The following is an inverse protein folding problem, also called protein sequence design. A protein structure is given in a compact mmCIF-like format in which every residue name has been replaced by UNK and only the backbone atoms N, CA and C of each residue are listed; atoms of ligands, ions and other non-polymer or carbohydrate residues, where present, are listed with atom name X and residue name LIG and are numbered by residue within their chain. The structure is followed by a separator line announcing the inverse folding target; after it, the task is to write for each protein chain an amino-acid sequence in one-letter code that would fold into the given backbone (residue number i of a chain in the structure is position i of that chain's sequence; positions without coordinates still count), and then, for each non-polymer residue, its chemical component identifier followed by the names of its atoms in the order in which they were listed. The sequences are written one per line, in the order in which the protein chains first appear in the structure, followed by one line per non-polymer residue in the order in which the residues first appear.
data_IF_821378443722
#
_entry.id   IF_821378443722
#
_cell.length_a   1.000
_cell.length_b   1.000
_cell.length_c   1.000
_cell.angle_alpha   90.00
_cell.angle_beta   90.00
_cell.angle_gamma   90.00
#
_symmetry.space_group_name_H-M   'P 1'
#
loop_
_entity.id
_entity.type
_entity.pdbx_description
1 polymer ?
#
# COMPACT_ATOMS: atom_id res chain seq x y z
N UNK A 1 -1.01 33.64 -13.42
CA UNK A 1 -1.51 32.72 -13.42
C UNK A 1 -0.91 31.63 -12.40
N UNK A 2 -1.21 30.64 -12.29
CA UNK A 2 -1.11 30.07 -10.53
C UNK A 2 0.58 28.92 -11.10
N UNK A 3 1.33 29.14 -10.91
CA UNK A 3 2.61 28.33 -10.94
C UNK A 3 2.70 27.35 -10.71
N UNK A 4 2.60 26.07 -10.95
CA UNK A 4 3.22 24.39 -10.50
C UNK A 4 4.14 24.69 -9.73
N UNK A 5 3.92 24.31 -8.78
CA UNK A 5 4.74 24.27 -7.26
C UNK A 5 4.30 23.03 -6.67
N UNK A 6 5.67 22.44 -5.74
CA UNK A 6 5.29 21.75 -4.09
C UNK A 6 4.25 21.78 -3.77
N UNK A 7 3.10 20.47 -3.38
CA UNK A 7 2.10 20.83 -2.99
C UNK A 7 0.71 21.28 -4.06
N UNK A 8 1.19 21.20 -5.16
CA UNK A 8 -0.33 21.94 -5.96
C UNK A 8 -0.76 20.28 -6.31
N UNK A 9 -2.04 20.52 -6.40
CA UNK A 9 -2.59 19.75 -6.70
C UNK A 9 -2.97 19.49 -8.08
N UNK A 10 -2.45 18.48 -9.34
CA UNK A 10 -2.60 18.78 -10.61
C UNK A 10 -2.97 17.07 -11.02
N UNK A 11 -4.12 17.43 -12.43
CA UNK A 11 -3.57 16.48 -13.45
C UNK A 11 -2.70 16.20 -14.74
N UNK A 12 -2.50 15.26 -15.16
CA UNK A 12 -1.36 14.99 -16.47
C UNK A 12 -2.66 15.47 -17.87
N UNK A 13 -2.32 16.48 -18.48
CA UNK A 13 -3.19 16.57 -19.70
C UNK A 13 -3.34 16.05 -20.47
N UNK A 14 -2.61 14.96 -20.91
CA UNK A 14 -2.83 13.58 -21.86
C UNK A 14 -3.54 12.11 -20.56
N UNK A 15 -4.75 11.83 -21.35
CA UNK A 15 -5.64 11.01 -20.58
C UNK A 15 -6.56 11.51 -19.74
N UNK A 16 -7.78 10.50 -19.51
CA UNK A 16 -9.07 11.21 -18.65
C UNK A 16 -8.71 11.49 -17.55
N UNK A 17 -7.81 12.12 -17.07
CA UNK A 17 -8.09 13.18 -15.80
C UNK A 17 -8.39 12.12 -14.77
N UNK A 18 -7.91 10.66 -14.68
CA UNK A 18 -8.73 10.25 -13.54
C UNK A 18 -8.22 9.87 -12.27
N UNK A 19 -6.85 10.43 -12.39
CA UNK A 19 -5.72 10.50 -10.97
C UNK A 19 -4.79 11.83 -10.88
N UNK A 20 -6.10 11.95 -9.52
CA UNK A 20 -5.00 13.43 -9.09
C UNK A 20 -4.06 13.24 -8.77
N UNK A 21 -3.01 14.04 -8.68
CA UNK A 21 -1.23 13.86 -8.04
C UNK A 21 -1.33 15.46 -7.27
N UNK A 22 -0.71 14.75 -6.12
CA UNK A 22 -0.02 16.34 -5.35
C UNK A 22 1.33 16.13 -6.00
N UNK A 23 2.25 17.64 -6.48
CA UNK A 23 3.39 17.39 -6.80
C UNK A 23 4.68 17.79 -5.76
N UNK A 24 5.17 16.80 -5.03
CA UNK A 24 5.84 16.43 -4.26
C UNK A 24 7.59 17.10 -4.43
N UNK A 25 8.07 16.89 -5.76
CA UNK A 25 9.38 17.57 -6.03
C UNK A 25 9.15 17.92 -7.66
N UNK A 26 9.57 18.98 -7.59
CA UNK A 26 10.05 19.78 -9.04
C UNK A 26 11.82 19.87 -9.07
N UNK A 27 12.36 19.53 -10.01
CA UNK A 27 13.73 19.72 -10.30
C UNK A 27 13.95 19.56 -12.24
N UNK A 28 15.28 20.43 -12.51
CA UNK A 28 15.61 20.76 -13.78
C UNK A 28 16.29 19.13 -14.22
N UNK A 29 15.89 18.82 -15.40
CA UNK A 29 16.75 17.75 -15.59
C UNK A 29 17.20 18.19 -17.44
N UNK A 30 18.27 17.73 -17.90
CA UNK A 30 18.43 17.90 -19.31
C UNK A 30 17.52 19.07 -20.17
N UNK A 31 17.66 20.70 -18.99
CA UNK A 31 16.76 21.76 -19.55
C UNK A 31 15.43 22.00 -19.28
N UNK A 32 14.85 20.48 -19.10
CA UNK A 32 13.28 20.25 -18.45
C UNK A 32 13.21 20.35 -17.22
N UNK A 33 12.16 20.84 -17.19
CA UNK A 33 11.53 20.99 -15.64
C UNK A 33 10.56 19.85 -15.52
N UNK A 34 11.08 18.91 -14.56
CA UNK A 34 10.42 17.60 -14.21
C UNK A 34 9.47 17.40 -12.77
N UNK A 35 8.60 16.92 -12.51
CA UNK A 35 7.71 16.81 -11.26
C UNK A 35 8.25 15.27 -10.66
N UNK A 36 8.24 15.39 -9.67
CA UNK A 36 7.44 13.87 -8.89
C UNK A 36 6.60 14.23 -8.61
N UNK A 37 5.33 13.30 -8.53
CA UNK A 37 4.38 13.43 -8.46
C UNK A 37 3.84 11.89 -7.74
N UNK A 38 3.12 12.34 -6.84
CA UNK A 38 2.43 11.59 -5.70
C UNK A 38 0.69 11.24 -5.92
N UNK A 39 -0.07 10.27 -6.22
CA UNK A 39 -1.09 10.24 -5.94
C UNK A 39 -2.11 10.49 -5.07
N UNK A 40 -2.87 10.73 -5.43
CA UNK A 40 -4.22 11.29 -3.86
C UNK A 40 -4.96 10.43 -3.30
N UNK A 41 -5.27 9.48 -3.64
CA UNK A 41 -6.27 8.53 -3.64
C UNK A 41 -5.40 7.34 -4.16
N UNK A 42 -4.21 7.04 -5.18
CA UNK A 42 -3.60 6.02 -5.56
C UNK A 42 -2.21 6.07 -5.08
N UNK A 43 -1.86 4.52 -4.53
CA UNK A 43 0.01 4.38 -4.10
C UNK A 43 0.38 4.47 -5.37
N UNK A 44 0.55 5.08 -6.17
CA UNK A 44 1.38 5.68 -7.36
C UNK A 44 2.32 6.70 -7.51
N UNK A 45 3.56 6.44 -7.62
CA UNK A 45 4.51 7.80 -7.85
C UNK A 45 4.89 7.96 -9.13
N UNK A 46 4.91 9.20 -9.96
CA UNK A 46 5.52 9.61 -11.45
C UNK A 46 6.32 10.28 -11.10
N UNK A 47 6.90 10.35 -12.57
CA UNK A 47 7.92 11.51 -12.78
C UNK A 47 7.78 11.92 -14.30
N UNK A 48 7.32 13.01 -14.30
CA UNK A 48 6.25 13.61 -15.58
C UNK A 48 7.15 15.19 -15.55
N UNK A 49 6.97 15.20 -17.20
CA UNK A 49 7.52 17.06 -17.28
C UNK A 49 6.49 18.26 -16.76
N UNK A 50 6.47 18.97 -15.96
CA UNK A 50 6.07 20.13 -16.06
C UNK A 50 4.97 20.67 -16.88
N UNK A 51 5.52 20.51 -18.21
CA UNK A 51 4.57 20.79 -19.21
C UNK A 51 3.51 20.52 -19.30
N UNK A 52 3.68 18.82 -19.35
CA UNK A 52 2.50 17.86 -19.47
C UNK A 52 1.20 18.19 -18.08
N UNK A 53 1.58 18.82 -16.98
CA UNK A 53 0.76 18.95 -16.29
C UNK A 53 -0.30 20.29 -16.30
N UNK A 54 -1.40 19.92 -15.41
CA UNK A 54 -2.56 20.99 -15.36
C UNK A 54 -3.00 21.35 -13.73
N UNK A 55 -3.20 22.79 -13.31
CA UNK A 55 -3.39 22.73 -12.03
C UNK A 55 -4.99 22.07 -12.01
N UNK A 56 -5.41 21.17 -10.93
CA UNK A 56 -6.71 21.89 -10.69
C UNK A 56 -7.32 22.61 -9.11
N UNK A 57 -8.84 22.66 -9.63
CA UNK A 57 -8.81 23.28 -8.81
C UNK A 57 -9.29 22.45 -6.68
N UNK A 58 -9.63 23.40 -5.91
CA UNK A 58 -10.00 22.74 -4.89
C UNK A 58 -11.47 21.75 -4.75
N UNK A 59 -12.44 22.31 -5.48
CA UNK A 59 -13.40 21.96 -5.83
C UNK A 59 -13.52 20.55 -6.25
N UNK A 60 -12.74 20.56 -7.61
CA UNK A 60 -12.62 19.34 -8.22
C UNK A 60 -11.62 18.11 -6.91
N UNK A 61 -10.45 18.57 -5.83
CA UNK A 61 -10.01 18.19 -5.72
C UNK A 61 -10.61 17.15 -4.75
N UNK A 62 -11.75 18.24 -3.81
CA UNK A 62 -12.17 17.24 -2.81
C UNK A 62 -13.90 16.06 -3.34
N UNK A 63 -14.23 16.74 -4.35
CA UNK A 63 -15.05 16.09 -5.55
C UNK A 63 -14.44 14.69 -5.64
N UNK A 64 -13.00 14.41 -5.99
CA UNK A 64 -12.38 13.25 -6.28
C UNK A 64 -11.92 12.58 -4.88
N UNK A 65 -11.59 12.95 -3.98
CA UNK A 65 -11.43 12.58 -2.71
C UNK A 65 -12.95 11.78 -2.05
N UNK A 66 -13.70 13.05 -2.10
CA UNK A 66 -15.19 12.59 -1.42
C UNK A 66 -15.62 11.20 -2.15
N UNK A 67 -15.51 11.02 -3.22
CA UNK A 67 -15.82 9.74 -3.92
C UNK A 67 -14.88 8.54 -4.39
N UNK A 68 -13.65 8.63 -3.59
CA UNK A 68 -13.03 7.31 -3.02
C UNK A 68 -13.10 7.23 -1.54
N UNK A 69 -13.51 8.38 -0.82
CA UNK A 69 -13.27 7.82 0.52
C UNK A 69 -14.94 6.88 0.70
N UNK A 70 -15.96 7.38 -0.45
CA UNK A 70 -16.98 6.66 0.26
C UNK A 70 -17.00 4.75 -0.50
N UNK A 71 -16.32 4.39 -1.16
CA UNK A 71 -15.68 3.17 -0.91
C UNK A 71 -15.26 2.67 0.21
N UNK A 72 -13.98 3.00 1.01
CA UNK A 72 -13.90 2.79 2.71
C UNK A 72 -14.98 2.72 3.24
N UNK A 73 -15.59 3.72 3.50
CA UNK A 73 -16.49 3.84 4.30
C UNK A 73 -17.98 3.65 4.43
N UNK A 74 -18.08 3.16 3.10
CA UNK A 74 -19.19 1.62 2.87
C UNK A 74 -18.68 0.17 4.14
N UNK A 75 -17.23 -0.30 3.00
CA UNK A 75 -16.77 -1.24 4.08
C UNK A 75 -16.81 -1.60 5.42
N UNK A 76 -16.08 0.10 6.17
CA UNK A 76 -16.24 0.42 6.80
C UNK A 76 -17.92 -0.19 7.99
N UNK A 77 -18.53 0.88 7.08
CA UNK A 77 -20.15 0.89 8.11
C UNK A 77 -20.33 -0.34 7.95
N UNK A 78 -20.25 -1.28 7.16
CA UNK A 78 -20.91 -2.65 7.19
C UNK A 78 -20.24 -3.50 8.13
N UNK A 79 -18.90 -3.32 8.50
CA UNK A 79 -18.22 -4.65 9.31
C UNK A 79 -17.35 -3.74 10.82
N UNK A 80 -18.21 -2.35 11.24
CA UNK A 80 -18.11 -1.61 11.72
C UNK A 80 -18.04 -2.42 13.38
N UNK A 81 -17.11 -2.34 14.46
CA UNK A 81 -16.72 -3.20 15.31
C UNK A 81 -17.21 -4.49 15.20
N UNK A 82 -16.86 -5.41 13.95
CA UNK A 82 -17.07 -7.05 14.01
C UNK A 82 -16.12 -7.26 14.51
N UNK A 83 -15.19 -7.10 14.91
CA UNK A 83 -14.33 -8.12 15.74
C UNK A 83 -13.86 -7.30 16.73
N UNK A 84 -14.54 -6.36 17.69
CA UNK A 84 -14.79 -6.30 19.20
C UNK A 84 -14.60 -7.51 19.78
N UNK A 85 -13.77 -7.72 20.91
CA UNK A 85 -14.10 -8.49 21.37
C UNK A 85 -13.44 -10.29 21.06
N UNK A 86 -12.95 -10.05 19.85
CA UNK A 86 -12.38 -11.37 18.86
C UNK A 86 -10.65 -11.04 19.69
N UNK A 87 -9.68 -12.61 19.38
CA UNK A 87 -8.38 -12.15 19.44
C UNK A 87 -7.84 -12.40 17.75
N UNK A 88 -8.27 -11.32 17.15
CA UNK A 88 -7.58 -10.99 15.76
C UNK A 88 -5.97 -11.06 15.66
N UNK A 89 -5.56 -11.40 14.54
CA UNK A 89 -3.92 -11.25 14.49
C UNK A 89 -3.52 -9.85 14.18
N UNK A 90 -2.56 -9.68 15.16
CA UNK A 90 -1.64 -8.37 15.51
C UNK A 90 -0.96 -7.97 13.92
N UNK A 91 -1.44 -6.79 13.58
CA UNK A 91 -0.72 -6.17 12.45
C UNK A 91 -0.20 -5.07 12.89
N UNK A 92 1.04 -4.99 12.43
CA UNK A 92 1.76 -4.04 12.49
C UNK A 92 1.64 -3.45 10.72
N UNK A 93 1.46 -1.91 10.53
CA UNK A 93 1.22 -1.43 9.06
C UNK A 93 1.95 -0.03 9.27
N UNK A 94 3.39 -0.28 8.03
CA UNK A 94 4.07 0.93 7.63
C UNK A 94 3.59 1.26 6.69
N UNK A 95 3.56 2.59 6.47
CA UNK A 95 3.31 3.44 5.18
C UNK A 95 4.07 4.79 5.02
N UNK A 96 4.40 4.54 3.44
CA UNK A 96 5.39 5.81 3.21
C UNK A 96 4.61 7.27 3.15
N UNK A 97 3.53 6.78 3.03
CA UNK A 97 2.39 8.70 2.94
C UNK A 97 1.76 8.53 3.70
N UNK A 98 1.75 9.66 4.54
CA UNK A 98 0.92 10.01 5.98
C UNK A 98 -0.17 10.28 5.70
N UNK A 99 -1.14 10.09 4.81
CA UNK A 99 -2.88 10.29 4.64
C UNK A 99 -2.97 9.16 4.69
N UNK A 100 -2.05 7.96 3.65
CA UNK A 100 -2.50 6.61 3.63
C UNK A 100 -2.18 5.59 5.54
N UNK A 101 -1.49 6.33 6.05
CA UNK A 101 -1.33 5.68 7.51
C UNK A 101 -2.54 6.02 7.87
N UNK A 102 -2.82 7.54 7.98
CA UNK A 102 -3.93 7.81 9.30
C UNK A 102 -5.25 7.21 8.48
N UNK A 103 -5.99 7.44 7.22
CA UNK A 103 -6.70 5.73 6.41
C UNK A 103 -6.84 4.71 6.77
N UNK A 104 -5.39 3.94 6.82
CA UNK A 104 -5.05 2.61 7.82
C UNK A 104 -5.25 2.69 8.77
N UNK A 105 -4.79 4.05 9.67
CA UNK A 105 -5.03 3.42 11.69
C UNK A 105 -6.60 3.56 11.33
N UNK A 106 -7.34 5.10 10.70
CA UNK A 106 -9.19 4.87 10.97
C UNK A 106 -10.24 3.61 10.07
N UNK A 107 -9.42 2.82 9.33
CA UNK A 107 -9.86 1.72 9.27
C UNK A 107 -9.81 0.38 10.26
N UNK A 108 -8.81 -0.22 10.37
CA UNK A 108 -8.41 -1.28 11.30
C UNK A 108 -9.16 -0.80 12.98
N UNK A 109 -9.08 0.80 13.42
CA UNK A 109 -9.57 0.90 14.16
C UNK A 109 -10.85 0.77 14.42
N UNK A 110 -11.82 1.47 13.42
CA UNK A 110 -13.19 1.47 13.47
C UNK A 110 -13.90 -0.27 13.34
N UNK A 111 -13.02 -1.12 12.74
CA UNK A 111 -13.53 -2.74 12.83
C UNK A 111 -13.01 -3.23 14.00
N UNK A 112 -12.37 -2.74 14.36
CA UNK A 112 -11.94 -3.48 16.46
C UNK A 112 -10.58 -4.57 16.14
N UNK A 113 -9.79 -4.04 15.07
CA UNK A 113 -8.80 -4.65 14.64
C UNK A 113 -7.40 -4.68 15.37
N UNK A 114 -6.89 -5.53 16.00
CA UNK A 114 -5.73 -5.28 16.71
C UNK A 114 -4.16 -4.75 15.64
N UNK A 115 -3.72 -3.65 15.83
CA UNK A 115 -3.00 -2.83 14.82
C UNK A 115 -2.25 -1.44 15.13
N UNK A 116 -0.98 -1.42 14.70
CA UNK A 116 0.16 -0.44 15.25
C UNK A 116 -0.32 0.47 13.89
N UNK A 117 -0.17 1.38 13.27
CA UNK A 117 -0.23 1.97 11.91
C UNK A 117 1.29 2.98 12.32
N UNK A 118 2.12 2.93 11.55
CA UNK A 118 3.41 4.18 11.63
C UNK A 118 3.57 4.27 10.02
N UNK A 119 3.55 5.68 10.08
CA UNK A 119 4.17 6.80 9.22
C UNK A 119 5.73 6.54 8.98
N UNK A 120 6.23 5.82 7.96
CA UNK A 120 7.65 5.39 7.68
C UNK A 120 8.49 5.68 6.06
N UNK A 121 8.87 6.68 5.96
CA UNK A 121 8.96 7.01 4.22
C UNK A 121 9.59 5.26 3.80
N UNK A 122 9.74 5.19 2.46
CA UNK A 122 9.96 4.14 2.08
C UNK A 122 11.31 3.43 2.25
N UNK A 123 12.55 4.41 1.69
CA UNK A 123 13.56 4.29 2.04
C UNK A 123 14.03 4.19 3.39
N UNK A 124 13.31 4.49 4.57
CA UNK A 124 13.66 4.06 6.30
C UNK A 124 13.01 3.16 6.53
N UNK A 125 12.15 2.51 6.19
CA UNK A 125 11.33 1.27 6.45
C UNK A 125 12.37 0.15 6.93
N UNK A 126 13.47 -0.36 6.18
CA UNK A 126 14.31 -1.00 6.44
C UNK A 126 15.11 -1.28 7.82
N UNK A 127 15.44 0.32 8.21
CA UNK A 127 16.22 0.38 9.02
C UNK A 127 15.70 -0.09 10.36
N UNK A 128 14.37 0.41 10.37
CA UNK A 128 13.47 -0.23 11.87
C UNK A 128 12.51 -1.14 11.99
N UNK A 129 12.59 -1.96 10.82
CA UNK A 129 11.92 -3.10 10.71
C UNK A 129 11.68 -3.98 12.12
N UNK A 130 13.12 -4.29 12.42
CA UNK A 130 13.77 -5.40 13.00
C UNK A 130 13.06 -4.69 14.67
N UNK A 131 13.51 -3.36 14.87
CA UNK A 131 13.16 -2.60 16.06
C UNK A 131 11.32 -3.37 16.09
N UNK A 132 10.71 -2.62 15.55
CA UNK A 132 9.33 -2.89 14.92
C UNK A 132 8.69 -4.32 15.78
N UNK A 133 9.68 -5.09 14.97
CA UNK A 133 9.07 -6.76 15.27
C UNK A 133 9.27 -7.21 16.62
N UNK A 134 10.49 -6.64 17.09
CA UNK A 134 10.70 -7.12 18.30
C UNK A 134 9.60 -6.92 19.49
N UNK A 135 9.71 -5.02 19.31
CA UNK A 135 8.74 -4.85 19.98
C UNK A 135 7.45 -4.73 20.21
N UNK A 136 6.52 -4.91 18.97
CA UNK A 136 4.90 -5.12 18.77
C UNK A 136 4.78 -6.67 18.82
N UNK A 137 5.31 -7.40 18.06
CA UNK A 137 5.31 -9.09 18.06
C UNK A 137 4.23 -9.46 17.39
N UNK A 138 4.20 -8.73 16.19
CA UNK A 138 3.20 -8.58 15.00
C UNK A 138 3.05 -9.81 14.56
N UNK A 139 1.66 -10.41 13.66
CA UNK A 139 1.69 -11.89 13.38
C UNK A 139 1.63 -11.05 11.70
N UNK A 140 1.02 -10.45 11.57
CA UNK A 140 0.90 -9.53 10.37
C UNK A 140 2.11 -7.96 9.57
N UNK A 141 2.37 -8.21 9.00
CA UNK A 141 3.31 -7.05 8.51
C UNK A 141 3.24 -6.11 7.32
N UNK A 142 2.35 -5.62 7.31
CA UNK A 142 2.05 -4.48 5.67
C UNK A 142 3.20 -3.33 5.66
N UNK A 143 3.90 -3.76 4.23
CA UNK A 143 5.07 -3.13 3.71
C UNK A 143 4.43 -1.86 2.81
N UNK A 144 3.78 -0.42 3.07
CA UNK A 144 3.30 -0.48 1.49
C UNK A 144 3.96 1.18 1.60
N UNK A 145 3.13 2.32 0.69
CA UNK A 145 3.92 3.71 0.27
C UNK A 145 3.23 4.32 -0.85
N UNK A 146 4.52 4.60 -1.58
CA UNK A 146 4.00 4.81 -3.79
C UNK A 146 5.13 3.89 -4.19
N UNK A 147 4.75 3.41 -5.15
CA UNK A 147 5.54 2.73 -6.15
C UNK A 147 5.17 3.42 -7.15
N UNK A 148 6.20 3.09 -8.55
CA UNK A 148 5.84 3.74 -9.76
C UNK A 148 6.99 3.05 -10.79
N UNK A 149 6.93 2.74 -12.03
CA UNK A 149 7.40 1.64 -13.29
C UNK A 149 7.90 2.88 -13.87
N UNK A 150 9.10 3.25 -14.23
CA UNK A 150 9.40 4.67 -14.57
C UNK A 150 9.57 4.17 -16.01
N UNK A 151 9.85 3.24 -16.90
CA UNK A 151 9.59 2.79 -18.43
C UNK A 151 8.54 1.87 -18.05
N UNK A 152 7.23 2.26 -18.54
CA UNK A 152 6.08 1.52 -18.76
C UNK A 152 6.35 0.20 -20.00
N UNK A 153 6.14 -1.11 -19.84
CA UNK A 153 5.70 -1.98 -20.87
C UNK A 153 7.06 -2.47 -21.05
N UNK A 154 8.09 -2.41 -20.48
CA UNK A 154 9.90 -2.81 -20.68
C UNK A 154 10.42 -3.18 -19.22
N UNK A 155 11.16 -3.90 -19.31
CA UNK A 155 12.47 -4.25 -18.43
C UNK A 155 12.00 -4.58 -17.16
N UNK A 156 10.90 -5.23 -16.70
CA UNK A 156 10.30 -5.61 -16.22
C UNK A 156 11.00 -6.35 -14.90
N UNK A 157 11.78 -6.89 -15.17
CA UNK A 157 13.14 -8.01 -14.30
C UNK A 157 14.05 -6.61 -13.46
N UNK A 158 14.03 -5.63 -13.95
CA UNK A 158 15.16 -4.58 -13.36
C UNK A 158 14.34 -3.91 -12.48
N UNK A 159 15.08 -3.79 -11.16
CA UNK A 159 14.70 -3.25 -9.72
C UNK A 159 14.75 -1.72 -9.95
N UNK A 160 15.68 -1.38 -10.62
CA UNK A 160 16.08 0.19 -11.33
C UNK A 160 14.81 1.09 -11.67
N UNK A 161 14.12 0.00 -12.32
CA UNK A 161 13.18 0.79 -13.58
C UNK A 161 11.86 0.88 -12.70
N UNK A 162 11.70 0.81 -11.16
CA UNK A 162 10.85 0.72 -10.13
C UNK A 162 11.34 2.51 -8.58
N UNK A 163 10.05 2.94 -9.26
CA UNK A 163 10.62 4.13 -7.95
C UNK A 163 11.26 3.75 -6.62
N UNK A 164 10.26 2.53 -5.93
CA UNK A 164 10.89 2.38 -4.56
C UNK A 164 10.69 1.00 -4.34
N UNK A 165 10.20 0.15 -5.04
CA UNK A 165 10.17 -1.34 -4.85
C UNK A 165 11.53 -2.20 -4.63
N UNK A 166 13.09 -1.27 -4.40
CA UNK A 166 14.26 -1.87 -3.94
C UNK A 166 14.11 -1.71 -2.30
N UNK A 167 13.63 -0.38 -2.03
CA UNK A 167 13.40 0.06 -0.53
C UNK A 167 12.13 -1.09 0.05
N UNK A 168 11.44 -1.79 -0.64
CA UNK A 168 10.12 -2.75 -0.11
C UNK A 168 11.05 -3.60 0.13
N UNK A 169 12.04 -4.17 -1.05
CA UNK A 169 12.44 -5.68 -1.45
C UNK A 169 13.38 -5.56 0.22
N UNK A 170 13.98 -4.53 0.27
CA UNK A 170 14.90 -4.36 1.41
C UNK A 170 14.15 -4.76 2.94
N UNK A 171 13.27 -4.18 2.60
CA UNK A 171 12.46 -3.95 4.40
C UNK A 171 11.95 -5.21 4.40
N UNK A 172 11.56 -6.52 3.50
CA UNK A 172 10.97 -7.56 3.43
C UNK A 172 12.12 -8.50 3.87
N UNK A 173 13.50 -8.83 2.99
CA UNK A 173 14.61 -9.07 3.33
C UNK A 173 14.63 -9.19 4.76
N UNK A 174 14.99 -7.55 5.55
CA UNK A 174 15.35 -7.75 6.55
C UNK A 174 14.48 -8.01 7.93
N UNK A 175 12.84 -8.17 7.30
CA UNK A 175 11.59 -8.70 8.28
C UNK A 175 11.96 -9.94 8.61
N UNK A 176 12.47 -10.73 7.41
CA UNK A 176 12.92 -12.34 7.49
C UNK A 176 14.04 -12.51 8.39
N UNK A 177 14.97 -11.89 7.87
CA UNK A 177 16.39 -11.74 8.82
C UNK A 177 16.28 -12.28 10.11
N UNK A 178 15.17 -11.37 10.83
CA UNK A 178 15.13 -11.48 12.31
C UNK A 178 14.24 -12.65 13.12
N UNK A 179 14.68 -12.85 14.05
CA UNK A 179 14.25 -14.58 14.89
C UNK A 179 12.76 -14.49 14.84
N UNK A 180 11.68 -14.04 14.66
CA UNK A 180 10.31 -14.01 14.46
C UNK A 180 9.84 -13.90 13.29
N UNK A 181 10.88 -13.21 12.15
CA UNK A 181 10.59 -13.30 10.92
C UNK A 181 9.97 -14.33 9.84
N UNK A 182 10.30 -15.43 9.94
CA UNK A 182 9.81 -16.66 9.47
C UNK A 182 8.07 -17.41 9.60
N UNK A 183 7.75 -16.63 10.97
CA UNK A 183 6.33 -16.54 11.47
C UNK A 183 5.26 -15.51 10.99
N UNK A 184 5.84 -14.32 10.35
CA UNK A 184 5.17 -13.40 10.11
C UNK A 184 4.65 -13.74 8.69
N UNK A 185 3.10 -12.60 8.70
CA UNK A 185 2.39 -12.86 7.37
C UNK A 185 2.79 -11.53 6.27
N UNK A 186 3.63 -11.51 5.70
CA UNK A 186 3.84 -10.28 5.25
C UNK A 186 3.35 -9.68 3.72
N UNK A 187 2.76 -8.40 3.74
CA UNK A 187 1.94 -7.46 2.66
C UNK A 187 2.69 -7.49 2.12
N UNK A 188 3.52 -6.61 1.24
CA UNK A 188 4.27 -5.72 0.38
C UNK A 188 4.11 -5.20 -0.99
N UNK A 189 4.39 -3.99 -0.91
CA UNK A 189 4.42 -3.11 -2.31
C UNK A 189 3.03 -1.73 -2.29
N UNK A 190 3.40 -1.18 -3.69
CA UNK A 190 2.38 -0.29 -4.24
C UNK A 190 1.80 -0.26 -5.42
N UNK A 191 1.22 0.29 -5.98
CA UNK A 191 0.99 0.87 -7.24
C UNK A 191 2.23 0.13 -8.46
N UNK A 192 2.45 -0.55 -9.24
CA UNK A 192 2.62 -0.58 -9.94
C UNK A 192 4.26 -1.59 -9.64
N UNK A 193 4.27 -2.10 -8.47
CA UNK A 193 5.40 -2.80 -7.36
C UNK A 193 6.21 -3.89 -8.59
N UNK A 194 7.30 -3.95 -8.56
CA UNK A 194 8.20 -5.31 -9.15
C UNK A 194 7.33 -6.39 -8.12
N UNK A 195 6.41 -6.90 -8.29
CA UNK A 195 5.64 -7.90 -7.60
C UNK A 195 6.65 -9.24 -7.30
N UNK A 196 7.36 -10.28 -8.74
CA UNK A 196 8.07 -11.13 -8.38
C UNK A 196 9.05 -11.11 -7.41
N UNK A 197 9.70 -9.50 -7.44
CA UNK A 197 11.43 -9.72 -6.29
C UNK A 197 10.67 -9.50 -5.00
N UNK A 198 9.58 -8.71 -4.35
CA UNK A 198 9.04 -8.81 -3.69
C UNK A 198 8.40 -10.43 -3.23
N UNK A 199 7.65 -11.33 -4.00
CA UNK A 199 7.79 -12.24 -3.34
C UNK A 199 8.84 -13.48 -3.62
N UNK A 200 9.93 -13.18 -4.15
CA UNK A 200 11.29 -13.77 -3.88
C UNK A 200 12.01 -13.17 -2.58
N UNK A 201 11.74 -11.86 -2.28
CA UNK A 201 12.35 -11.54 -1.06
C UNK A 201 11.27 -11.97 0.54
N UNK A 202 10.66 -12.35 -0.02
CA UNK A 202 9.76 -13.47 1.34
C UNK A 202 8.43 -12.71 1.80
N UNK A 203 7.74 -11.98 0.92
CA UNK A 203 6.88 -11.67 0.95
C UNK A 203 5.37 -12.78 0.38
N UNK A 204 4.49 -12.65 1.51
CA UNK A 204 3.21 -13.71 1.48
C UNK A 204 2.23 -13.29 0.39
N UNK A 205 2.75 -12.30 -0.03
CA UNK A 205 1.32 -11.09 -0.62
C UNK A 205 2.17 -10.12 -1.41
N UNK A 206 2.68 -10.09 -2.45
CA UNK A 206 2.63 -8.59 -3.33
C UNK A 206 1.74 -7.81 -3.94
N UNK A 207 1.83 -6.57 -4.15
CA UNK A 207 1.05 -5.96 -4.48
C UNK A 207 2.01 -6.01 -6.67
N UNK A 208 0.47 -5.47 -7.48
CA UNK A 208 0.79 -5.57 -8.82
C UNK A 208 1.09 -6.53 -9.52
N UNK A 209 0.98 -8.02 -9.39
CA UNK A 209 1.63 -8.76 -10.36
C UNK A 209 1.60 -8.33 -12.40
N UNK A 210 0.42 -7.97 -12.75
CA UNK A 210 0.24 -7.06 -13.68
C UNK A 210 0.57 -5.48 -13.98
N UNK A 211 1.26 -4.95 -12.84
CA UNK A 211 1.42 -4.22 -13.12
C UNK A 211 0.63 -2.59 -12.85
N UNK A 212 -0.72 -2.84 -12.46
CA UNK A 212 -1.99 -2.24 -12.75
C UNK A 212 -2.04 -1.10 -11.43
N UNK A 213 -2.53 -0.07 -10.90
CA UNK A 213 -2.77 0.91 -9.84
C UNK A 213 -3.88 -0.39 -9.16
N UNK A 214 -3.54 0.68 -7.75
CA UNK A 214 -4.42 -0.51 -6.43
C UNK A 214 -4.95 0.55 -6.08
N UNK A 215 -6.38 -0.16 -5.59
CA UNK A 215 -7.09 1.03 -4.65
C UNK A 215 -6.52 0.63 -3.13
N UNK A 216 -6.48 2.28 -2.40
CA UNK A 216 -5.79 2.17 -1.34
C UNK A 216 -6.68 1.32 0.08
N UNK A 217 -7.08 0.65 -0.57
CA UNK A 217 -8.05 -0.68 0.56
C UNK A 217 -7.28 -1.72 0.55
N UNK A 218 -6.91 -1.98 -1.11
CA UNK A 218 -6.24 -3.56 -1.13
C UNK A 218 -5.27 -4.15 -0.08
N UNK A 219 -4.47 -2.98 0.16
CA UNK A 219 -3.58 -3.94 1.46
C UNK A 219 -4.60 -4.31 2.72
N UNK A 220 -5.80 -3.17 2.67
CA UNK A 220 -6.07 -3.24 4.45
C UNK A 220 -7.12 -4.28 4.73
N UNK A 221 -7.81 -4.96 3.22
CA UNK A 221 -8.23 -6.42 2.59
C UNK A 221 -7.95 -7.44 3.03
N UNK A 222 -6.64 -7.31 2.50
CA UNK A 222 -5.73 -8.76 2.55
C UNK A 222 -5.31 -9.17 4.08
N UNK A 223 -4.99 -7.75 4.78
CA UNK A 223 -4.76 -7.63 6.46
C UNK A 223 -5.71 -8.03 7.30
N UNK A 224 -6.89 -7.34 6.75
CA UNK A 224 -7.73 -7.69 7.32
C UNK A 224 -8.21 -9.48 7.56
N UNK A 225 -8.18 -9.89 6.48
CA UNK A 225 -8.68 -11.47 6.09
C UNK A 225 -7.57 -12.33 6.95
N UNK A 226 -6.41 -11.91 6.82
CA UNK A 226 -5.64 -12.68 7.33
C UNK A 226 -5.65 -12.57 8.55
N UNK A 227 -6.17 -11.30 9.42
CA UNK A 227 -5.85 -11.35 10.56
C UNK A 227 -7.66 -11.75 11.52
N UNK A 228 -8.77 -11.95 10.90
CA UNK A 228 -10.04 -12.74 11.27
C UNK A 228 -9.76 -14.19 11.28
N UNK A 229 -9.25 -14.36 10.13
CA UNK A 229 -9.50 -15.82 9.27
C UNK A 229 -8.56 -16.51 10.42
N UNK A 230 -9.13 -18.31 10.66
CA UNK A 230 -8.78 -19.15 11.95
C UNK A 230 -7.24 -19.45 11.34
N UNK A 231 -6.40 -19.92 12.56
CA UNK A 231 -5.01 -19.85 12.55
C UNK A 231 -5.01 -21.24 11.79
N UNK A 232 -5.70 -22.29 11.64
CA UNK A 232 -5.89 -23.45 11.32
C UNK A 232 -6.24 -23.43 9.38
N UNK A 233 -6.83 -22.22 8.98
CA UNK A 233 -6.96 -22.18 7.63
C UNK A 233 -6.02 -21.55 7.17
N UNK A 234 -5.60 -22.42 5.50
CA UNK A 234 -4.91 -21.84 4.46
C UNK A 234 -5.78 -20.52 3.48
N UNK A 235 -5.04 -19.58 3.15
CA UNK A 235 -5.48 -18.28 2.74
C UNK A 235 -4.55 -18.09 1.28
N UNK A 236 -5.40 -17.75 0.13
CA UNK A 236 -4.94 -17.46 -0.91
C UNK A 236 -5.56 -16.50 -1.35
N UNK A 237 -4.98 -15.96 -2.94
CA UNK A 237 -5.24 -14.98 -3.87
C UNK A 237 -7.36 -15.03 -4.03
N UNK A 238 -7.18 -16.16 -4.35
CA UNK A 238 -8.79 -17.17 -4.73
C UNK A 238 -9.82 -16.35 -3.43
N UNK A 239 -9.13 -16.14 -2.47
CA UNK A 239 -10.44 -16.23 -1.36
C UNK A 239 -10.39 -14.69 -0.75
N UNK A 240 -9.63 -13.96 -2.00
CA UNK A 240 -9.55 -12.39 -1.55
C UNK A 240 -10.00 -11.64 -2.80
N UNK A 241 -9.81 -11.77 -3.92
CA UNK A 241 -9.48 -11.60 -5.34
C UNK A 241 -10.68 -10.46 -5.15
N UNK A 242 -11.82 -11.38 -5.10
CA UNK A 242 -13.41 -10.81 -5.28
C UNK A 242 -13.54 -9.31 -4.52
N UNK A 243 -12.96 -9.26 -3.54
CA UNK A 243 -12.59 -8.65 -2.70
C UNK A 243 -11.92 -6.68 -2.94
N UNK A 244 -11.11 -6.84 -3.75
CA UNK A 244 -10.57 -6.18 -4.44
C UNK A 244 -10.53 -5.25 -5.48
N UNK A 245 -10.11 -4.35 -5.71
CA UNK A 245 -10.26 -3.37 -6.78
C UNK A 245 -9.89 -4.30 -8.61
N UNK A 246 -8.65 -4.71 -8.26
CA UNK A 246 -8.31 -5.82 -9.50
C UNK A 246 -8.27 -6.93 -9.59
N UNK A 247 -8.85 -7.29 -8.68
CA UNK A 247 -8.38 -8.81 -8.46
C UNK A 247 -6.92 -9.34 -8.42
N UNK A 248 -6.84 -10.26 -8.81
CA UNK A 248 -5.36 -11.01 -8.95
C UNK A 248 -4.91 -9.94 -9.86
N UNK A 249 -5.13 -8.89 -10.62
CA UNK A 249 -4.33 -8.17 -11.20
C UNK A 249 -3.54 -7.07 -10.05
N UNK A 250 -4.12 -7.07 -9.45
CA UNK A 250 -4.20 -6.26 -8.62
C UNK A 250 -2.90 -6.47 -7.23
N UNK A 251 -3.07 -7.73 -6.07
CA UNK A 251 -2.59 -8.42 -5.47
C UNK A 251 -2.77 -9.95 -6.21
N UNK A 252 -1.10 -10.45 -6.27
CA UNK A 252 -0.83 -11.69 -5.92
C UNK A 252 -0.41 -12.33 -4.59
N UNK A 253 0.00 -13.39 -4.50
CA UNK A 253 1.05 -13.99 -3.18
C UNK A 253 1.34 -15.47 -3.27
N UNK A 254 1.84 -16.19 -2.79
CA UNK A 254 1.82 -17.56 -1.80
C UNK A 254 0.78 -18.14 -1.27
N UNK A 255 0.20 -17.41 -1.03
CA UNK A 255 -0.79 -17.50 0.29
C UNK A 255 -0.14 -17.47 2.06
N UNK A 256 -1.08 -17.68 2.79
CA UNK A 256 -0.43 -17.56 4.29
C UNK A 256 -1.70 -18.26 4.84
N UNK A 257 -1.40 -19.21 6.34
CA UNK A 257 -2.08 -19.48 7.56
C UNK A 257 -3.46 -17.87 7.82
N UNK A 258 -4.57 -17.75 8.40
CA UNK A 258 -4.74 -17.00 9.26
C UNK A 258 -4.13 -16.77 10.04
N UNK A 259 -4.75 -15.89 11.44
CA UNK A 259 -3.92 -15.58 12.13
C UNK A 259 -5.15 -15.26 13.46
N UNK A 260 -6.16 -15.28 13.53
CA UNK A 260 -7.42 -15.48 14.34
C UNK A 260 -6.82 -16.49 15.44
N UNK A 261 -6.59 -16.31 16.76
CA UNK A 261 -6.89 -17.00 17.57
C UNK A 261 -8.28 -17.93 18.07
N UNK A 262 -8.03 -19.09 18.43
CA UNK A 262 -9.31 -19.80 18.44
C UNK A 262 -9.11 -19.42 19.84
N UNK A 263 -10.31 -18.93 21.18
CA UNK A 263 -10.35 -19.02 22.20
C UNK A 263 -11.73 -20.01 22.74
N UNK A 264 -10.54 -21.29 22.73
CA UNK A 264 -11.56 -22.45 23.39
C UNK A 264 -11.99 -21.79 24.90
N UNK A 265 -13.29 -22.13 25.45
CA UNK A 265 -13.79 -22.20 26.91
C UNK A 265 -12.80 -22.91 27.43
N UNK A 266 -12.16 -23.30 28.50
CA UNK A 266 -11.57 -24.22 29.08
C UNK A 266 -13.11 -24.72 29.98
#
# INVERSE_FOLDING_TARGET
MNKIKKGSSVVKKAGNKEIVFVVEKIFSEKRKKIAILKGLCIRIIEKVPVSELELVDRGYVNKYIEERNKILEKRIYSRKNSYNNMKTGKIVHLDGDKRYMEKSYKYYKKLGLNAVVKFVPEEKQEYIIKDLISRYRPDILVITGHDGMIKKGRNYSDIYNYMNSRFFVNTVKRAREHEYGKNLVIFAGACQSYFEALINAGANFASSPARVLLDFADPLIVAEKIATTDSDCYITINDIADDLRDGKDGVGGIGAKGKKQKVTPM
#
